data_IF_829674949218
#
_entry.id   IF_829674949218
#
_cell.length_a   1.000
_cell.length_b   1.000
_cell.length_c   1.000
_cell.angle_alpha   90.00
_cell.angle_beta   90.00
_cell.angle_gamma   90.00
#
_symmetry.space_group_name_H-M   'P 1'
#
loop_
_entity.id
_entity.type
_entity.pdbx_description
1 polymer ?
#
# COMPACT_ATOMS: atom_id res chain seq x y z
N UNK A 1 12.96 -10.42 -12.61
CA UNK A 1 12.86 -11.74 -11.94
C UNK A 1 12.94 -11.34 -10.70
N UNK A 2 12.41 -12.56 -10.19
CA UNK A 2 12.95 -12.33 -8.04
C UNK A 2 14.04 -13.21 -8.12
N UNK A 3 15.17 -12.80 -7.68
CA UNK A 3 16.49 -13.60 -7.49
C UNK A 3 16.16 -14.56 -6.92
N UNK A 4 17.56 -15.42 -6.81
CA UNK A 4 17.84 -16.64 -5.68
C UNK A 4 17.88 -15.72 -4.60
N UNK A 5 18.25 -16.31 -3.54
CA UNK A 5 18.81 -15.51 -2.30
C UNK A 5 18.39 -13.98 -2.31
N UNK A 6 17.21 -13.69 -2.29
CA UNK A 6 16.95 -12.25 -2.70
C UNK A 6 16.11 -11.25 -1.31
N UNK A 7 16.00 -10.75 -0.74
CA UNK A 7 14.85 -10.22 0.38
C UNK A 7 14.29 -9.30 -0.59
N UNK A 8 13.10 -9.01 -0.21
CA UNK A 8 11.80 -7.55 -0.47
C UNK A 8 11.82 -7.13 0.57
N UNK A 9 12.55 -5.51 0.33
CA UNK A 9 12.55 -4.50 1.33
C UNK A 9 11.68 -3.14 0.70
N UNK A 10 11.07 -2.66 1.66
CA UNK A 10 10.02 -1.61 1.21
C UNK A 10 10.30 -0.31 2.87
N UNK A 11 10.36 0.78 1.87
CA UNK A 11 10.73 2.37 3.06
C UNK A 11 9.58 1.81 3.88
N UNK A 12 9.73 2.54 5.28
CA UNK A 12 8.77 2.30 6.12
C UNK A 12 7.74 3.38 5.79
N UNK A 13 6.15 3.78 5.96
CA UNK A 13 5.58 4.24 5.50
C UNK A 13 4.18 4.89 6.72
N UNK A 14 4.10 4.13 7.51
CA UNK A 14 3.65 4.10 9.19
C UNK A 14 4.47 3.72 10.31
N UNK A 15 4.34 3.97 11.45
CA UNK A 15 4.84 3.77 12.61
C UNK A 15 4.09 2.65 13.30
N UNK A 16 4.76 1.52 12.90
CA UNK A 16 4.45 0.29 12.92
C UNK A 16 5.50 -0.56 13.79
N UNK A 17 5.08 -1.81 14.58
CA UNK A 17 6.06 -2.68 14.92
C UNK A 17 6.90 -3.43 13.60
N UNK A 18 7.27 -3.01 13.07
CA UNK A 18 8.04 -3.71 11.57
C UNK A 18 9.55 -4.12 11.94
N UNK A 19 9.40 -5.73 11.11
CA UNK A 19 10.74 -6.60 11.07
C UNK A 19 11.75 -5.42 10.05
N UNK A 20 12.95 -5.00 10.66
CA UNK A 20 13.44 -4.00 10.34
C UNK A 20 14.89 -4.84 9.52
N UNK A 21 15.49 -4.53 8.50
CA UNK A 21 16.95 -4.60 7.47
C UNK A 21 17.35 -4.00 8.64
N UNK A 22 18.12 -4.61 9.27
CA UNK A 22 19.38 -4.03 10.49
C UNK A 22 21.15 -4.87 9.93
N UNK A 23 21.34 -4.30 10.58
CA UNK A 23 22.97 -4.58 10.16
C UNK A 23 23.79 -6.45 10.66
N UNK A 24 22.81 -6.74 11.46
CA UNK A 24 23.01 -8.12 11.45
C UNK A 24 22.42 -8.81 9.84
N UNK A 25 21.72 -8.51 9.54
CA UNK A 25 21.59 -9.06 8.12
C UNK A 25 23.17 -9.03 7.37
N UNK A 26 23.91 -10.31 7.06
CA UNK A 26 24.78 -10.10 5.68
C UNK A 26 24.36 -10.21 4.23
N UNK A 27 24.78 -9.14 3.70
CA UNK A 27 23.91 -8.73 2.36
C UNK A 27 24.95 -8.36 1.77
N UNK A 28 24.86 -8.58 0.36
CA UNK A 28 25.59 -8.27 -0.61
C UNK A 28 25.93 -6.69 -0.98
N UNK A 29 25.47 -6.05 -0.72
CA UNK A 29 24.91 -4.38 -1.09
C UNK A 29 25.64 -3.73 0.55
N UNK A 30 26.56 -3.12 0.32
CA UNK A 30 26.81 -2.43 1.80
C UNK A 30 26.37 -1.25 2.11
N UNK A 31 25.26 -0.37 1.26
CA UNK A 31 24.58 0.84 1.24
C UNK A 31 23.15 0.05 2.02
N UNK A 32 23.28 0.13 3.25
CA UNK A 32 21.51 0.27 4.18
C UNK A 32 21.28 1.86 3.90
N UNK A 33 20.15 1.85 3.34
CA UNK A 33 19.70 3.19 3.58
C UNK A 33 18.89 2.71 5.23
N UNK A 34 18.46 3.75 5.88
CA UNK A 34 17.94 3.77 7.10
C UNK A 34 16.64 3.80 6.87
N UNK A 35 15.53 2.72 7.68
CA UNK A 35 14.31 2.71 7.47
C UNK A 35 14.12 2.01 6.73
N UNK A 36 14.68 1.22 6.49
CA UNK A 36 13.89 -0.45 5.23
C UNK A 36 13.61 -1.44 6.34
N UNK A 37 12.29 -1.58 5.98
CA UNK A 37 11.78 -3.07 6.39
C UNK A 37 11.19 -4.28 5.51
N UNK A 38 11.47 -5.35 6.01
CA UNK A 38 10.66 -6.22 5.01
C UNK A 38 9.27 -6.45 4.97
N UNK A 39 9.50 -6.71 3.31
CA UNK A 39 8.22 -7.11 2.52
C UNK A 39 7.37 -8.22 2.61
N UNK A 40 7.81 -9.05 3.18
CA UNK A 40 7.07 -10.13 3.43
C UNK A 40 7.59 -11.23 2.40
N UNK A 41 7.96 -10.86 1.14
CA UNK A 41 8.71 -11.79 -0.22
C UNK A 41 9.97 -11.96 0.09
N UNK A 42 10.33 -13.62 0.11
CA UNK A 42 11.35 -13.82 0.27
C UNK A 42 12.18 -15.22 -0.68
N UNK A 43 13.23 -15.09 -1.08
CA UNK A 43 13.74 -16.14 -1.79
C UNK A 43 15.04 -16.87 -1.03
N UNK A 44 15.02 -18.33 -1.25
CA UNK A 44 16.44 -18.83 -0.06
C UNK A 44 16.68 -19.95 -1.33
N UNK A 45 18.29 -20.47 -1.68
CA UNK A 45 18.56 -20.88 -2.29
C UNK A 45 18.81 -22.29 -1.07
N UNK A 46 19.40 -22.42 -0.14
CA UNK A 46 19.13 -23.34 0.79
C UNK A 46 18.17 -23.65 2.03
N UNK A 47 17.06 -23.92 1.70
CA UNK A 47 15.30 -24.12 2.71
C UNK A 47 16.08 -25.24 3.43
N UNK A 48 16.74 -26.14 3.85
CA UNK A 48 17.41 -27.19 4.88
C UNK A 48 18.18 -26.36 5.74
N UNK A 49 18.90 -25.44 5.06
CA UNK A 49 19.97 -24.43 5.90
C UNK A 49 19.16 -23.90 6.90
N UNK A 50 18.57 -23.01 6.46
CA UNK A 50 16.88 -21.90 6.55
C UNK A 50 16.08 -22.64 7.76
N UNK A 51 15.71 -23.81 7.89
CA UNK A 51 14.93 -24.85 8.71
C UNK A 51 15.88 -24.69 9.75
N UNK A 52 17.10 -25.24 9.37
CA UNK A 52 17.84 -25.27 10.68
C UNK A 52 18.06 -24.09 11.62
N UNK A 53 18.58 -23.01 10.90
CA UNK A 53 18.49 -21.77 11.83
C UNK A 53 17.21 -21.35 12.46
N UNK A 54 16.24 -21.55 11.79
CA UNK A 54 15.07 -20.91 12.26
C UNK A 54 15.08 -21.93 13.56
N UNK A 55 15.21 -22.91 13.72
CA UNK A 55 15.44 -24.36 15.14
C UNK A 55 16.42 -23.84 16.30
N UNK A 56 17.15 -23.11 15.18
CA UNK A 56 18.96 -22.71 16.65
C UNK A 56 18.05 -21.86 17.15
N UNK A 57 17.02 -20.70 16.29
CA UNK A 57 16.58 -19.17 16.48
C UNK A 57 15.62 -19.36 17.79
N UNK A 58 15.13 -20.76 18.30
CA UNK A 58 13.81 -20.98 19.29
C UNK A 58 12.53 -20.54 18.62
N UNK A 59 12.54 -21.01 16.80
CA UNK A 59 11.54 -20.94 16.03
C UNK A 59 11.14 -19.10 15.88
N UNK A 60 12.40 -18.28 16.00
CA UNK A 60 11.88 -17.11 15.67
C UNK A 60 12.52 -17.12 13.96
N UNK A 61 11.67 -16.41 13.27
CA UNK A 61 11.67 -16.58 12.10
C UNK A 61 12.75 -15.75 11.48
N UNK A 62 12.32 -13.69 11.93
CA UNK A 62 13.34 -12.86 11.56
C UNK A 62 14.93 -13.40 11.79
N UNK A 63 15.26 -14.35 13.40
CA UNK A 63 16.49 -14.25 14.03
C UNK A 63 17.03 -15.37 12.97
N UNK A 64 16.46 -16.41 12.53
CA UNK A 64 16.38 -17.59 12.30
C UNK A 64 17.19 -17.13 10.20
N UNK A 65 16.29 -15.95 9.86
CA UNK A 65 17.21 -15.30 8.61
C UNK A 65 18.49 -14.59 8.75
N UNK A 66 18.44 -13.84 10.13
CA UNK A 66 19.55 -13.36 9.96
C UNK A 66 20.71 -14.40 10.61
N UNK A 67 20.58 -15.17 11.17
CA UNK A 67 21.50 -16.80 11.47
C UNK A 67 22.10 -17.39 10.15
N UNK A 68 20.47 -17.21 9.02
CA UNK A 68 20.99 -17.88 7.45
C UNK A 68 21.79 -17.14 6.76
N UNK A 69 21.47 -15.61 7.13
CA UNK A 69 22.48 -14.27 5.99
C UNK A 69 23.88 -15.07 6.35
N UNK A 70 24.44 -14.78 7.07
CA UNK A 70 25.53 -15.02 7.82
C UNK A 70 26.45 -16.75 6.87
N UNK A 71 25.51 -17.62 6.67
CA UNK A 71 26.56 -17.96 5.64
C UNK A 71 25.94 -17.91 4.40
N UNK A 72 25.42 -17.20 4.02
CA UNK A 72 24.09 -17.23 2.68
C UNK A 72 23.53 -16.02 2.59
N UNK A 73 24.64 -14.86 2.14
CA UNK A 73 24.67 -13.64 1.89
C UNK A 73 23.10 -13.04 1.08
N UNK A 74 21.94 -12.51 1.37
CA UNK A 74 21.19 -12.06 0.58
C UNK A 74 21.28 -10.78 -0.49
N UNK A 75 20.97 -11.16 -1.97
CA UNK A 75 20.55 -9.82 -2.23
C UNK A 75 18.96 -9.07 -1.47
N UNK A 76 19.42 -7.34 -2.20
CA UNK A 76 18.16 -6.59 -1.93
C UNK A 76 17.47 -5.98 -2.92
N UNK A 77 16.10 -6.55 -2.90
CA UNK A 77 15.34 -6.25 -3.91
C UNK A 77 14.25 -5.18 -3.28
N UNK A 78 14.47 -3.65 -3.42
CA UNK A 78 13.74 -2.65 -3.16
C UNK A 78 12.14 -2.25 -3.94
N UNK A 79 11.33 -2.10 -3.04
CA UNK A 79 10.07 -2.06 -3.65
C UNK A 79 9.32 -1.13 -3.13
N UNK A 80 8.96 0.05 -3.87
CA UNK A 80 8.22 1.18 -2.97
C UNK A 80 6.71 0.77 -3.50
N UNK A 81 6.31 0.11 -4.43
CA UNK A 81 4.79 -0.26 -4.66
C UNK A 81 4.25 -1.45 -3.78
N UNK A 82 4.89 -2.13 -2.56
CA UNK A 82 4.86 -2.62 -1.91
C UNK A 82 3.24 -1.89 -0.70
N UNK A 83 2.28 -2.78 -0.63
CA UNK A 83 0.70 -2.76 -0.09
C UNK A 83 1.01 -3.93 0.66
N UNK A 84 0.80 -3.35 2.22
CA UNK A 84 0.19 -4.35 3.27
C UNK A 84 -1.17 -4.10 3.99
N UNK A 85 -1.80 -5.32 3.76
CA UNK A 85 -3.24 -5.21 4.03
C UNK A 85 -3.34 -5.83 5.70
N UNK A 86 -2.38 -6.15 6.74
CA UNK A 86 -2.25 -7.26 7.59
C UNK A 86 -2.87 -5.95 8.42
N UNK A 87 -2.78 -4.51 8.67
CA UNK A 87 -3.80 -3.99 9.42
C UNK A 87 -4.59 -2.70 8.79
N UNK A 88 -5.82 -2.81 9.56
CA UNK A 88 -6.68 -1.59 8.75
C UNK A 88 -6.28 -0.37 8.53
N UNK A 89 -5.44 -0.11 8.98
CA UNK A 89 -4.83 1.56 8.65
C UNK A 89 -4.06 1.53 7.07
N UNK A 90 -3.08 0.48 6.83
CA UNK A 90 -2.76 0.32 5.51
C UNK A 90 -3.36 -0.19 4.49
N UNK A 91 -4.46 -1.18 5.07
CA UNK A 91 -5.95 -1.21 4.14
C UNK A 91 -6.11 -0.05 3.24
N UNK A 92 -6.75 0.74 4.35
CA UNK A 92 -7.82 2.19 3.94
C UNK A 92 -6.26 2.60 2.63
N UNK A 93 -5.04 2.73 3.16
CA UNK A 93 -3.94 3.53 2.46
C UNK A 93 -3.94 2.34 0.62
N UNK A 94 -3.91 1.24 1.41
CA UNK A 94 -3.06 0.58 -0.23
C UNK A 94 -4.93 0.35 -0.73
N UNK A 95 -5.74 0.62 -0.26
CA UNK A 95 -7.38 1.03 -1.33
C UNK A 95 -7.22 2.34 -1.49
N UNK A 96 -6.71 3.30 -1.29
CA UNK A 96 -6.78 4.13 -2.31
C UNK A 96 -5.44 4.38 -3.58
N UNK A 97 -4.36 3.37 -3.70
CA UNK A 97 -3.26 3.26 -4.67
C UNK A 97 -4.30 2.32 -5.55
N UNK A 98 -5.09 1.78 -5.01
CA UNK A 98 -5.76 0.80 -6.12
C UNK A 98 -7.36 1.48 -6.71
N UNK A 99 -7.07 2.34 -7.25
CA UNK A 99 -8.52 2.97 -7.47
C UNK A 99 -9.07 2.09 -9.13
N UNK A 100 -9.63 1.40 -8.81
CA UNK A 100 -10.91 1.26 -9.95
C UNK A 100 -12.03 1.68 -11.13
N UNK A 101 -10.97 2.48 -11.62
CA UNK A 101 -11.44 3.75 -12.43
C UNK A 101 -12.26 2.79 -13.76
N UNK A 102 -13.14 3.53 -13.83
CA UNK A 102 -14.06 3.13 -15.75
C UNK A 102 -13.42 3.80 -16.36
N UNK A 103 -12.86 3.09 -17.63
CA UNK A 103 -12.14 3.84 -18.47
C UNK A 103 -12.10 5.38 -19.16
N UNK A 104 -13.29 5.85 -18.96
CA UNK A 104 -13.91 7.10 -19.10
C UNK A 104 -13.87 8.02 -18.01
N UNK A 105 -13.92 7.66 -17.03
CA UNK A 105 -12.96 8.52 -15.54
C UNK A 105 -12.23 8.58 -15.43
N UNK A 106 -11.24 9.67 -15.15
CA UNK A 106 -10.10 10.20 -14.70
C UNK A 106 -9.97 10.62 -12.88
N UNK A 107 -10.48 10.02 -11.93
CA UNK A 107 -10.08 9.88 -10.48
C UNK A 107 -8.66 10.28 -10.03
N UNK A 108 -8.59 11.28 -9.70
CA UNK A 108 -7.20 11.48 -9.06
C UNK A 108 -7.26 11.63 -7.48
N UNK A 109 -6.86 11.25 -6.67
CA UNK A 109 -6.74 11.29 -4.87
C UNK A 109 -5.80 11.81 -4.35
N UNK A 110 -5.92 12.73 -3.84
CA UNK A 110 -4.62 13.51 -3.27
C UNK A 110 -5.35 14.50 -1.81
N UNK A 111 -4.82 14.44 -0.98
CA UNK A 111 -4.95 15.27 -0.02
C UNK A 111 -6.03 15.30 0.92
N UNK A 112 -6.60 14.35 0.89
CA UNK A 112 -7.69 13.61 1.68
C UNK A 112 -8.94 14.67 0.66
N UNK A 113 -9.08 15.01 -1.05
CA UNK A 113 -9.88 14.54 -1.62
C UNK A 113 -9.23 14.05 -2.65
N UNK A 114 -10.79 13.84 -3.66
CA UNK A 114 -11.07 12.93 -5.24
C UNK A 114 -11.36 14.05 -6.72
N UNK A 115 -10.50 14.60 -6.83
CA UNK A 115 -10.73 15.19 -8.04
C UNK A 115 -11.02 14.11 -9.32
N UNK A 116 -12.72 14.53 -9.68
CA UNK A 116 -12.96 13.66 -10.46
C UNK A 116 -13.13 14.33 -11.92
N UNK A 117 -12.47 14.38 -13.02
CA UNK A 117 -12.80 14.71 -14.50
C UNK A 117 -13.10 13.61 -15.59
N UNK A 118 -13.68 13.68 -16.63
CA UNK A 118 -14.09 13.13 -17.67
C UNK A 118 -13.93 12.97 -19.08
N UNK A 119 -13.38 12.39 -20.28
CA UNK A 119 -13.77 12.57 -21.28
C UNK A 119 -15.22 13.19 -22.07
N UNK A 120 -16.50 12.62 -20.93
CA UNK A 120 -17.26 12.89 -21.34
C UNK A 120 -18.14 14.45 -20.50
N UNK A 121 -17.58 15.63 -20.70
CA UNK A 121 -18.02 16.83 -20.48
C UNK A 121 -19.44 16.92 -19.63
N UNK A 122 -20.43 16.57 -20.73
CA UNK A 122 -21.89 16.99 -20.26
C UNK A 122 -21.95 16.05 -18.94
N UNK A 123 -21.87 14.85 -18.75
CA UNK A 123 -21.62 13.86 -17.40
C UNK A 123 -21.14 14.59 -16.62
N UNK A 124 -20.29 15.44 -16.48
CA UNK A 124 -19.54 16.10 -15.48
C UNK A 124 -20.47 17.58 -15.00
N UNK A 125 -20.54 18.16 -16.03
CA UNK A 125 -21.45 19.09 -15.80
C UNK A 125 -22.91 18.97 -15.30
N UNK A 126 -23.58 17.80 -15.50
CA UNK A 126 -24.97 17.26 -14.75
C UNK A 126 -24.39 16.87 -13.51
N UNK A 127 -23.64 16.04 -13.44
CA UNK A 127 -23.14 15.67 -11.71
C UNK A 127 -22.49 17.09 -10.89
N UNK A 128 -22.07 17.99 -11.42
CA UNK A 128 -21.99 19.18 -10.48
C UNK A 128 -23.39 20.08 -10.28
N UNK A 129 -24.09 20.43 -11.62
CA UNK A 129 -25.50 20.38 -11.63
C UNK A 129 -26.58 19.85 -10.41
N UNK A 130 -26.15 18.63 -10.29
CA UNK A 130 -26.60 18.14 -8.88
C UNK A 130 -26.23 18.05 -7.91
N UNK A 131 -24.84 18.48 -7.59
CA UNK A 131 -24.54 19.07 -6.02
C UNK A 131 -24.81 20.27 -6.26
N UNK A 132 -25.02 21.15 -6.86
CA UNK A 132 -25.20 22.75 -6.76
C UNK A 132 -26.81 23.05 -6.69
N UNK A 133 -27.82 21.60 -6.94
CA UNK A 133 -29.41 21.81 -6.60
C UNK A 133 -29.68 21.09 -5.82
N UNK A 134 -28.79 20.53 -4.84
CA UNK A 134 -28.95 19.32 -3.89
C UNK A 134 -29.79 20.60 -2.70
N UNK A 135 -30.82 19.61 -2.11
CA UNK A 135 -31.43 20.83 -0.71
C UNK A 135 -30.41 20.38 0.39
N UNK A 136 -30.32 21.45 0.95
CA UNK A 136 -29.91 21.90 2.81
C UNK A 136 -29.88 20.47 3.74
N UNK A 137 -30.99 20.31 3.83
CA UNK A 137 -30.94 19.11 4.64
C UNK A 137 -30.45 17.90 4.16
N UNK A 138 -30.08 17.21 3.01
CA UNK A 138 -29.19 16.42 2.30
C UNK A 138 -27.87 16.41 2.50
N UNK A 139 -27.49 18.29 2.48
CA UNK A 139 -25.99 18.49 2.27
C UNK A 139 -25.06 17.28 4.17
N UNK A 140 -25.94 16.95 5.22
CA UNK A 140 -25.46 16.60 5.94
C UNK A 140 -24.76 14.59 5.96
N UNK A 141 -25.96 14.40 4.46
CA UNK A 141 -25.33 12.68 3.95
C UNK A 141 -24.45 13.08 2.76
N UNK A 142 -24.24 14.05 1.97
CA UNK A 142 -23.28 14.38 1.51
C UNK A 142 -21.56 14.27 2.01
N UNK A 143 -20.40 14.42 0.94
CA UNK A 143 -19.45 14.66 1.83
C UNK A 143 -19.08 16.21 0.92
N UNK A 144 -18.52 16.63 1.40
CA UNK A 144 -17.86 18.35 0.75
C UNK A 144 -17.38 18.44 -0.45
N UNK A 145 -18.23 18.68 -1.11
CA UNK A 145 -17.90 19.13 -2.60
C UNK A 145 -17.35 20.92 -2.64
N UNK A 146 -16.52 20.55 -4.11
CA UNK A 146 -15.99 21.37 -4.49
C UNK A 146 -15.67 21.52 -6.08
N UNK A 147 -16.99 22.24 -6.37
CA UNK A 147 -17.20 22.49 -7.84
C UNK A 147 -16.18 23.27 -8.94
N UNK A 148 -16.02 22.99 -10.18
CA UNK A 148 -14.96 23.84 -10.93
C UNK A 148 -16.08 23.60 -12.36
N UNK A 149 -15.36 24.06 -13.24
CA UNK A 149 -15.95 24.34 -14.62
C UNK A 149 -16.29 23.30 -15.47
N UNK A 150 -15.18 22.03 -15.40
CA UNK A 150 -14.74 20.91 -16.24
C UNK A 150 -14.34 19.28 -14.66
N UNK A 151 -14.72 19.75 -13.68
CA UNK A 151 -14.28 18.73 -12.99
C UNK A 151 -14.67 19.27 -11.43
N UNK A 152 -14.94 18.23 -10.58
CA UNK A 152 -15.27 18.75 -8.91
C UNK A 152 -14.09 17.91 -8.07
N UNK A 153 -14.12 18.29 -6.96
CA UNK A 153 -13.28 17.90 -6.16
C UNK A 153 -14.44 17.57 -5.00
N UNK A 154 -14.14 16.30 -4.33
CA UNK A 154 -15.19 16.14 -3.44
C UNK A 154 -14.58 15.24 -2.23
N UNK A 155 -14.61 15.37 -1.08
CA UNK A 155 -13.74 15.29 0.11
C UNK A 155 -13.92 13.41 -0.01
N UNK A 156 -12.38 13.00 0.36
CA UNK A 156 -12.23 11.72 0.38
C UNK A 156 -12.40 11.02 1.89
N UNK A 157 -13.78 10.10 1.96
CA UNK A 157 -13.79 9.36 3.11
C UNK A 157 -13.77 7.98 3.08
N UNK A 158 -12.95 7.87 3.66
CA UNK A 158 -12.35 6.40 3.84
C UNK A 158 -13.32 5.24 4.17
N UNK A 159 -14.13 5.29 3.84
CA UNK A 159 -15.41 4.52 3.69
C UNK A 159 -15.67 3.32 3.24
N UNK A 160 -15.92 2.05 3.39
CA UNK A 160 -15.91 0.81 3.12
C UNK A 160 -16.45 0.75 2.26
N UNK A 161 -16.87 0.56 0.63
CA UNK A 161 -17.98 0.03 -0.31
C UNK A 161 -18.78 -0.86 0.30
N UNK A 162 -20.15 -0.33 -0.40
CA UNK A 162 -21.62 -1.86 0.07
C UNK A 162 -20.85 -2.88 -0.60
N UNK A 163 -20.25 -3.09 -1.50
CA UNK A 163 -19.62 -4.41 -1.81
C UNK A 163 -18.45 -5.02 -0.92
N UNK A 164 -18.21 -4.36 0.03
CA UNK A 164 -17.06 -5.04 0.75
C UNK A 164 -17.89 -5.50 2.15
N UNK A 165 -18.79 -4.84 2.23
CA UNK A 165 -19.14 -4.57 3.67
C UNK A 165 -20.68 -5.62 3.45
N UNK A 166 -20.70 -6.26 2.31
CA UNK A 166 -22.22 -7.21 2.00
C UNK A 166 -21.60 -8.36 1.31
N UNK A 167 -20.38 -8.45 0.41
CA UNK A 167 -19.92 -9.22 -0.58
C UNK A 167 -18.97 -9.71 -0.53
N UNK A 168 -18.33 -9.88 0.54
CA UNK A 168 -17.39 -10.46 0.89
C UNK A 168 -15.94 -9.49 1.55
#
# INVERSE_FOLDING_TARGET
AFKENSLQVAKVKENYDWAYLNDEFSIFSKILEDDLILAGAYSFSHPQFLIKCIVESNYSFVDGMKSYSKAYAFDIIKNDTWLDFGLITSYFHSKKSVSTQRSFNNIDISNGYIKKSSSWQEKIKAEINWFDNLPKELFIYTPKVITYEDSYEIEYLCNNTLAELYVF
#
